data_IF_811386198324
#
_entry.id   IF_811386198324
#
_cell.length_a   1.000
_cell.length_b   1.000
_cell.length_c   1.000
_cell.angle_alpha   90.00
_cell.angle_beta   90.00
_cell.angle_gamma   90.00
#
_symmetry.space_group_name_H-M   'P 1'
#
loop_
_entity.id
_entity.type
_entity.pdbx_description
1 polymer ?
#
# COMPACT_ATOMS: atom_id res chain seq x y z
N UNK A 1 32.35 -10.04 2.62
CA UNK A 1 30.88 -10.14 3.41
C UNK A 1 31.01 -10.37 4.30
N UNK A 2 31.39 -10.13 5.91
CA UNK A 2 31.34 -10.46 6.96
C UNK A 2 30.02 -11.69 7.62
N UNK A 3 30.66 -13.01 7.89
CA UNK A 3 29.76 -14.09 8.28
C UNK A 3 29.07 -13.52 9.30
N UNK A 4 29.51 -12.44 10.40
CA UNK A 4 28.04 -11.93 11.91
C UNK A 4 27.14 -10.85 10.82
N UNK A 5 27.24 -10.40 9.89
CA UNK A 5 26.63 -9.29 9.06
C UNK A 5 25.82 -9.93 8.63
N UNK A 6 25.77 -11.32 8.43
CA UNK A 6 24.82 -11.73 7.10
C UNK A 6 23.85 -12.76 8.41
N UNK A 7 24.23 -12.84 9.39
CA UNK A 7 23.67 -13.62 10.82
C UNK A 7 22.39 -12.52 11.65
N UNK A 8 23.11 -10.91 11.27
CA UNK A 8 22.18 -10.07 11.86
C UNK A 8 21.39 -9.76 11.23
N UNK A 9 21.37 -9.27 10.10
CA UNK A 9 20.76 -9.05 8.69
C UNK A 9 19.44 -10.58 8.39
N UNK A 10 20.59 -11.84 9.03
CA UNK A 10 19.27 -12.68 8.38
C UNK A 10 18.05 -12.71 9.59
N UNK A 11 18.66 -12.44 11.38
CA UNK A 11 17.81 -12.39 12.35
C UNK A 11 17.06 -11.02 12.12
N UNK A 12 16.70 -10.48 11.62
CA UNK A 12 16.30 -9.29 11.73
C UNK A 12 14.79 -8.93 10.28
N UNK A 13 15.98 -9.46 9.02
CA UNK A 13 14.55 -10.40 8.20
C UNK A 13 13.77 -11.61 8.88
N UNK A 14 13.91 -12.38 9.76
CA UNK A 14 13.58 -13.24 10.11
C UNK A 14 12.48 -12.97 11.32
N UNK A 15 12.95 -11.90 11.93
CA UNK A 15 11.81 -10.66 12.84
C UNK A 15 10.81 -10.50 12.16
N UNK A 16 10.64 -9.95 10.66
CA UNK A 16 9.78 -9.51 9.91
C UNK A 16 8.75 -10.68 9.34
N UNK A 17 9.33 -11.69 9.34
CA UNK A 17 8.46 -13.27 9.05
C UNK A 17 7.50 -13.37 10.30
N UNK A 18 7.65 -12.98 11.37
CA UNK A 18 6.86 -13.45 12.48
C UNK A 18 5.98 -12.15 12.47
N UNK A 19 5.69 -11.15 11.55
CA UNK A 19 4.68 -10.35 11.88
C UNK A 19 3.81 -10.42 10.37
N UNK A 20 4.57 -11.12 9.71
CA UNK A 20 3.45 -11.61 8.52
C UNK A 20 2.18 -12.10 8.86
N UNK A 21 2.03 -12.72 9.78
CA UNK A 21 0.40 -13.55 10.45
C UNK A 21 -0.02 -12.72 10.82
N UNK A 22 0.05 -11.50 11.48
CA UNK A 22 -0.51 -10.01 12.01
C UNK A 22 -0.97 -9.68 10.44
N UNK A 23 -0.41 -9.29 9.48
CA UNK A 23 -0.31 -8.66 8.26
C UNK A 23 -1.58 -9.37 7.34
N UNK A 24 -1.55 -10.67 7.70
CA UNK A 24 -3.04 -11.81 6.94
C UNK A 24 -3.92 -12.05 7.57
N UNK A 25 -3.83 -11.41 8.99
CA UNK A 25 -5.21 -11.19 9.93
C UNK A 25 -5.77 -10.18 9.48
N UNK A 26 -5.39 -9.03 9.25
CA UNK A 26 -5.72 -7.61 9.31
C UNK A 26 -6.10 -7.96 7.70
N UNK A 27 -5.62 -8.46 6.33
CA UNK A 27 -6.33 -8.51 5.66
C UNK A 27 -7.11 -9.47 5.39
N UNK A 28 -7.68 -10.51 6.24
CA UNK A 28 -8.63 -11.45 6.24
C UNK A 28 -10.10 -10.61 6.71
N UNK A 29 -9.46 -9.58 7.92
CA UNK A 29 -10.78 -8.96 8.66
C UNK A 29 -10.97 -7.75 7.75
N UNK A 30 -10.30 -7.25 7.09
CA UNK A 30 -10.70 -6.00 5.52
C UNK A 30 -11.41 -7.47 4.76
N UNK A 31 -10.68 -8.26 4.15
CA UNK A 31 -12.11 -8.75 2.80
C UNK A 31 -13.40 -9.26 3.79
N UNK A 32 -13.46 -9.58 4.76
CA UNK A 32 -14.57 -9.81 5.87
C UNK A 32 -15.76 -8.65 5.62
N UNK A 33 -14.93 -7.48 6.21
CA UNK A 33 -15.28 -6.28 5.62
C UNK A 33 -16.03 -5.64 4.42
N UNK A 34 -15.44 -6.02 3.81
CA UNK A 34 -15.59 -5.97 1.99
C UNK A 34 -16.50 -6.85 1.40
N UNK A 35 -16.79 -7.80 2.33
CA UNK A 35 -17.79 -8.53 1.95
C UNK A 35 -19.44 -8.44 2.19
N UNK A 36 -19.11 -8.38 3.64
CA UNK A 36 -20.41 -7.78 4.65
C UNK A 36 -21.23 -5.89 3.50
N UNK A 37 -20.03 -5.36 2.92
CA UNK A 37 -20.76 -4.05 2.61
C UNK A 37 -20.97 -4.46 0.83
N UNK A 38 -19.96 -5.39 -0.10
CA UNK A 38 -20.57 -6.24 -0.91
C UNK A 38 -21.83 -6.43 -1.13
N UNK A 39 -22.72 -7.44 0.11
CA UNK A 39 -23.91 -8.12 0.19
C UNK A 39 -24.97 -6.84 0.68
N UNK A 40 -24.35 -6.01 1.24
CA UNK A 40 -25.27 -5.04 1.43
C UNK A 40 -25.40 -3.90 0.12
N UNK A 41 -24.71 -4.00 -0.92
CA UNK A 41 -24.98 -3.23 -2.40
C UNK A 41 -25.50 -4.21 -2.96
N UNK A 42 -25.57 -5.67 -3.09
CA UNK A 42 -26.14 -6.72 -3.98
C UNK A 42 -28.29 -6.37 -3.38
N UNK A 43 -28.03 -6.34 -1.59
CA UNK A 43 -29.64 -6.33 -1.10
C UNK A 43 -30.31 -4.76 -2.18
N UNK A 44 -29.21 -3.87 -1.80
CA UNK A 44 -29.80 -2.48 -2.41
C UNK A 44 -29.80 -2.66 -3.81
N UNK A 45 -30.04 -3.84 -5.00
CA UNK A 45 -30.37 -3.72 -6.09
C UNK A 45 -29.28 -3.40 -6.88
N UNK A 46 -28.05 -3.31 -6.59
CA UNK A 46 -26.72 -3.09 -7.63
C UNK A 46 -25.53 -4.55 -7.11
N UNK A 47 -26.44 -5.40 -7.89
CA UNK A 47 -25.47 -6.76 -7.42
C UNK A 47 -24.22 -6.71 -8.30
N UNK A 48 -24.41 -5.78 -9.85
CA UNK A 48 -22.75 -5.86 -10.39
C UNK A 48 -22.13 -5.09 -10.24
N UNK A 49 -22.00 -4.17 -9.23
CA UNK A 49 -21.04 -3.35 -8.69
C UNK A 49 -20.37 -3.77 -7.87
N UNK A 50 -20.97 -5.05 -7.14
CA UNK A 50 -20.75 -5.80 -5.66
C UNK A 50 -18.87 -6.30 -5.80
N UNK A 51 -18.72 -6.89 -6.76
CA UNK A 51 -17.55 -7.42 -6.95
C UNK A 51 -16.32 -6.45 -7.34
N UNK A 52 -16.24 -5.32 -8.20
CA UNK A 52 -16.28 -4.48 -8.22
C UNK A 52 -15.48 -3.12 -7.07
N UNK A 53 -16.47 -2.93 -5.86
CA UNK A 53 -16.32 -2.94 -5.19
C UNK A 53 -15.83 -2.84 -3.77
N UNK A 54 -15.53 -5.04 -3.70
CA UNK A 54 -14.74 -5.98 -3.06
C UNK A 54 -13.74 -5.35 -3.39
N UNK A 55 -13.35 -5.74 -4.91
CA UNK A 55 -11.98 -5.59 -5.02
C UNK A 55 -11.05 -4.06 -5.05
N UNK A 56 -12.08 -3.12 -5.31
CA UNK A 56 -11.47 -1.91 -4.94
C UNK A 56 -11.08 -1.52 -3.66
N UNK A 57 -12.26 -1.58 -2.55
CA UNK A 57 -12.20 -1.73 -1.52
C UNK A 57 -10.74 -2.57 -0.87
N UNK A 58 -10.61 -3.80 -1.41
CA UNK A 58 -9.21 -4.39 -0.93
C UNK A 58 -8.11 -3.58 -1.50
N UNK A 59 -7.99 -3.41 -2.41
CA UNK A 59 -6.54 -2.71 -3.23
C UNK A 59 -6.59 -1.31 -2.17
N UNK A 60 -7.61 -0.34 -2.09
CA UNK A 60 -7.28 0.73 -1.75
C UNK A 60 -6.95 0.92 -0.66
N UNK A 61 -7.98 0.26 0.75
CA UNK A 61 -7.61 0.28 1.64
C UNK A 61 -6.11 -0.74 2.62
N UNK A 62 -5.62 -1.69 1.38
CA UNK A 62 -4.40 -2.44 0.97
C UNK A 62 -2.96 -1.66 1.12
N UNK A 63 -3.36 -0.64 0.53
CA UNK A 63 -2.59 0.43 -0.04
C UNK A 63 -2.21 1.09 1.56
N UNK A 64 -3.32 1.82 2.11
CA UNK A 64 -3.43 2.14 3.43
C UNK A 64 -2.87 1.96 4.62
N UNK A 65 -3.12 0.34 4.60
CA UNK A 65 -2.58 -0.72 5.64
C UNK A 65 -1.41 -0.51 5.34
N UNK A 66 -0.68 -1.07 4.21
CA UNK A 66 0.83 -1.47 3.66
C UNK A 66 1.77 -0.13 4.24
N UNK A 67 1.11 1.10 4.04
CA UNK A 67 1.66 2.54 4.11
C UNK A 67 1.82 2.60 6.04
N UNK A 68 0.98 2.38 6.49
CA UNK A 68 1.19 2.46 7.64
C UNK A 68 2.08 1.72 8.36
N UNK A 69 1.70 0.39 7.91
CA UNK A 69 2.80 -0.59 8.29
C UNK A 69 4.34 -0.49 8.15
N UNK A 70 4.81 0.38 6.62
CA UNK A 70 5.91 0.25 6.45
C UNK A 70 6.76 1.55 7.34
N UNK A 71 5.70 2.70 7.43
CA UNK A 71 6.18 4.00 8.25
C UNK A 71 6.40 3.90 9.79
N UNK A 72 5.60 2.26 10.08
CA UNK A 72 5.69 1.95 11.72
C UNK A 72 6.91 1.17 12.04
N UNK A 73 6.99 0.18 10.53
CA UNK A 73 8.64 0.21 10.61
C UNK A 73 9.80 0.21 10.60
N UNK A 74 9.62 2.08 9.64
CA UNK A 74 10.49 2.49 9.67
C UNK A 74 11.26 3.43 11.47
N UNK A 75 9.90 3.82 11.65
CA UNK A 75 9.98 4.35 13.25
C UNK A 75 10.96 3.06 14.13
N UNK A 76 10.28 2.10 14.00
CA UNK A 76 10.41 1.00 15.31
C UNK A 76 11.91 0.38 15.17
N UNK A 77 12.59 0.76 13.51
CA UNK A 77 13.72 -0.23 13.08
C UNK A 77 14.44 1.12 12.98
N UNK A 78 14.32 2.91 13.25
CA UNK A 78 14.96 3.84 13.43
C UNK A 78 16.85 3.72 14.24
N UNK A 79 16.39 3.52 15.62
CA UNK A 79 17.89 3.12 16.18
C UNK A 79 18.83 2.00 15.41
N UNK A 80 18.22 1.26 15.33
CA UNK A 80 19.68 0.13 14.52
C UNK A 80 20.12 1.05 13.10
N UNK A 81 18.86 1.56 12.15
CA UNK A 81 19.65 2.37 11.28
C UNK A 81 20.88 3.46 11.57
N UNK A 82 20.88 4.02 12.62
CA UNK A 82 21.59 5.13 13.72
C UNK A 82 22.43 4.26 14.33
N UNK A 83 22.52 2.94 14.45
CA UNK A 83 24.14 2.44 14.90
C UNK A 83 24.87 1.33 14.32
N UNK A 84 24.07 0.94 13.22
CA UNK A 84 24.92 0.67 11.90
C UNK A 84 24.93 1.25 10.46
N UNK A 85 25.70 2.40 10.69
CA UNK A 85 25.72 3.29 9.73
C UNK A 85 26.30 2.79 8.65
N UNK A 86 27.32 1.69 8.30
CA UNK A 86 27.85 1.21 6.99
C UNK A 86 27.06 -0.05 6.64
N UNK A 87 25.90 -0.36 7.41
CA UNK A 87 24.81 -1.14 6.44
C UNK A 87 23.95 -0.66 6.33
N UNK A 88 23.80 1.08 6.80
CA UNK A 88 22.21 1.47 6.84
C UNK A 88 21.94 1.48 5.27
N UNK A 89 22.58 1.48 3.85
CA UNK A 89 21.94 1.22 2.39
C UNK A 89 20.97 -0.19 2.50
N UNK A 90 21.74 -1.56 3.20
CA UNK A 90 21.47 -2.81 3.16
C UNK A 90 20.35 -2.90 4.05
N UNK A 91 20.13 -2.14 5.36
CA UNK A 91 18.74 -2.36 5.98
C UNK A 91 17.46 -1.64 5.39
N UNK A 92 17.81 -0.68 4.65
CA UNK A 92 16.80 0.24 4.27
C UNK A 92 16.38 -0.23 2.91
N UNK A 93 17.17 -1.10 2.15
CA UNK A 93 16.87 -2.07 1.08
C UNK A 93 16.05 -3.24 1.52
N UNK A 94 16.49 -3.76 2.68
CA UNK A 94 15.36 -5.09 3.48
C UNK A 94 14.31 -4.52 3.58
N UNK A 95 14.10 -3.88 4.32
CA UNK A 95 12.83 -2.74 5.01
C UNK A 95 11.70 -2.84 3.97
N UNK A 96 12.77 -2.01 2.24
CA UNK A 96 12.08 -1.93 1.23
C UNK A 96 11.78 -3.19 0.87
N UNK A 97 12.02 -4.04 1.05
CA UNK A 97 12.12 -5.63 -0.07
C UNK A 97 10.64 -6.53 1.18
N UNK A 98 11.12 -5.82 2.11
CA UNK A 98 9.67 -6.97 3.19
C UNK A 98 8.65 -5.82 2.94
N UNK A 99 8.23 -4.54 2.83
CA UNK A 99 7.39 -4.20 2.36
C UNK A 99 6.57 -4.32 1.12
N UNK A 100 7.69 -4.59 -0.06
CA UNK A 100 7.00 -4.72 -1.08
C UNK A 100 6.95 -6.53 -1.23
N UNK A 101 7.13 -7.17 -0.71
CA UNK A 101 6.68 -8.84 -0.10
C UNK A 101 5.23 -8.85 0.46
N UNK A 102 5.18 -7.80 1.20
CA UNK A 102 3.76 -7.76 2.20
C UNK A 102 2.95 -6.95 0.99
N UNK A 103 3.17 -6.24 -0.07
CA UNK A 103 2.06 -5.23 -0.85
C UNK A 103 1.72 -6.61 -1.41
N UNK A 104 2.94 -7.70 -2.22
CA UNK A 104 3.13 -8.29 -3.24
C UNK A 104 1.53 -9.53 -2.84
N UNK A 105 2.09 -9.87 -1.56
CA UNK A 105 0.76 -10.83 -1.18
C UNK A 105 -0.63 -10.30 -0.72
N UNK A 106 -0.71 -8.91 -0.92
CA UNK A 106 -1.92 -8.50 -0.55
C UNK A 106 -2.64 -7.95 -1.57
N UNK A 107 -1.97 -7.37 -2.36
CA UNK A 107 -2.70 -7.72 -4.39
C UNK A 107 -2.63 -9.03 -4.38
N UNK A 108 -2.04 -9.71 -4.62
CA UNK A 108 -2.20 -10.97 -5.16
C UNK A 108 -3.60 -11.54 -3.67
N UNK A 109 -3.35 -11.68 -2.87
CA UNK A 109 -4.63 -11.93 -2.10
C UNK A 109 -6.47 -11.17 -2.69
N UNK A 110 -5.89 -9.63 -2.65
CA UNK A 110 -7.31 -8.85 -3.46
C UNK A 110 -7.33 -9.25 -4.52
N UNK A 111 -7.04 -9.55 -5.44
CA UNK A 111 -7.18 -10.38 -6.75
C UNK A 111 -7.26 -11.67 -7.01
N UNK A 112 -7.30 -12.61 -5.71
CA UNK A 112 -7.72 -14.31 -5.53
C UNK A 112 -9.47 -13.91 -5.05
N UNK A 113 -9.21 -13.03 -3.90
CA UNK A 113 -10.59 -12.52 -3.42
C UNK A 113 -11.36 -12.07 -4.31
N UNK A 114 -11.02 -10.94 -5.12
CA UNK A 114 -12.01 -10.28 -6.27
C UNK A 114 -12.45 -11.27 -6.84
N UNK A 115 -11.76 -12.35 -7.53
CA UNK A 115 -12.09 -13.18 -8.67
C UNK A 115 -13.16 -14.20 -7.85
N UNK A 116 -12.92 -14.65 -6.77
CA UNK A 116 -13.85 -15.71 -5.95
C UNK A 116 -15.09 -14.76 -5.72
N UNK A 117 -15.17 -14.10 -4.95
CA UNK A 117 -16.38 -13.04 -5.20
C UNK A 117 -17.33 -13.18 -6.56
N UNK A 118 -16.30 -12.75 -7.44
CA UNK A 118 -17.21 -12.26 -8.89
C UNK A 118 -17.90 -13.37 -8.90
N UNK A 119 -17.16 -14.73 -9.13
CA UNK A 119 -17.99 -15.79 -9.25
C UNK A 119 -18.53 -16.82 -8.40
N UNK A 120 -18.67 -16.08 -6.97
CA UNK A 120 -19.87 -16.84 -5.82
C UNK A 120 -21.07 -16.36 -6.21
N UNK A 121 -20.81 -14.98 -6.22
CA UNK A 121 -21.71 -13.62 -6.57
C UNK A 121 -22.41 -14.30 -7.73
N UNK A 122 -21.76 -14.49 -9.33
CA UNK A 122 -22.03 -14.29 -10.17
C UNK A 122 -23.35 -15.59 -10.13
N UNK A 123 -22.67 -16.97 -9.71
CA UNK A 123 -23.24 -18.13 -9.46
C UNK A 123 -24.40 -18.22 -8.53
N UNK A 124 -24.55 -17.44 -7.46
CA UNK A 124 -25.82 -17.25 -6.42
C UNK A 124 -26.85 -16.37 -7.24
N UNK A 125 -26.24 -15.52 -7.61
CA UNK A 125 -27.30 -14.10 -8.52
C UNK A 125 -27.77 -14.42 -10.16
N UNK A 126 -27.39 -15.65 -10.48
CA UNK A 126 -27.53 -15.38 -11.89
C UNK A 126 -27.22 -14.57 -12.98
N UNK A 127 -25.89 -13.95 -12.38
CA UNK A 127 -25.17 -12.67 -13.12
C UNK A 127 -24.26 -13.31 -14.05
N UNK A 128 -23.30 -12.83 -15.34
CA UNK A 128 -22.48 -12.74 -15.91
C UNK A 128 -21.24 -12.87 -15.41
N UNK A 129 -20.18 -13.96 -15.85
CA UNK A 129 -19.06 -14.32 -14.95
C UNK A 129 -17.97 -12.99 -15.50
N UNK A 130 -18.79 -11.61 -14.84
CA UNK A 130 -17.50 -10.25 -14.93
C UNK A 130 -16.19 -10.50 -14.20
N UNK A 131 -15.47 -10.72 -14.28
CA UNK A 131 -14.45 -10.78 -13.64
C UNK A 131 -13.70 -8.93 -13.68
N UNK A 132 -13.35 -8.04 -11.80
CA UNK A 132 -13.36 -7.34 -11.63
C UNK A 132 -12.09 -6.68 -12.05
N UNK A 133 -10.96 -7.72 -12.38
CA UNK A 133 -9.71 -6.70 -12.38
C UNK A 133 -9.72 -6.91 -14.26
N UNK A 134 -10.77 -7.04 -15.17
CA UNK A 134 -10.42 -7.31 -16.44
C UNK A 134 -10.73 -5.17 -16.57
N UNK A 135 -11.59 -4.46 -15.96
CA UNK A 135 -11.11 -3.33 -16.28
C UNK A 135 -10.17 -2.33 -15.36
N UNK A 136 -9.64 -3.31 -14.79
CA UNK A 136 -7.98 -2.25 -14.45
C UNK A 136 -7.14 -2.03 -15.30
N UNK A 137 -6.40 -1.28 -16.24
CA UNK A 137 -5.49 -0.89 -17.06
C UNK A 137 -4.32 -1.96 -16.43
N UNK A 138 -3.19 -2.87 -17.40
CA UNK A 138 -2.37 -2.92 -16.70
C UNK A 138 -1.21 -2.54 -16.06
N UNK A 139 -0.88 -1.27 -16.58
CA UNK A 139 0.20 -0.43 -15.89
C UNK A 139 0.35 0.41 -14.55
N UNK A 140 -1.54 -0.20 -14.32
CA UNK A 140 -1.68 0.22 -12.53
C UNK A 140 -1.40 -1.07 -11.62
N UNK A 141 -1.01 -2.38 -12.50
CA UNK A 141 -0.92 -3.62 -11.41
C UNK A 141 0.51 -3.10 -10.76
N UNK A 142 1.77 -3.04 -11.46
CA UNK A 142 3.14 -2.92 -11.00
C UNK A 142 3.01 -1.62 -10.12
N UNK A 143 2.19 -0.71 -10.31
CA UNK A 143 1.96 0.81 -9.19
C UNK A 143 1.49 0.31 -8.23
N UNK A 144 0.52 -0.36 -8.02
CA UNK A 144 -0.27 -0.65 -6.48
C UNK A 144 0.93 -1.48 -5.92
N UNK A 145 2.04 -2.51 -6.60
CA UNK A 145 3.19 -3.07 -6.04
C UNK A 145 3.61 -2.26 -5.77
N UNK A 146 4.29 -1.30 -6.08
CA UNK A 146 5.67 -0.13 -5.61
C UNK A 146 5.20 0.95 -5.02
N UNK A 147 4.27 1.44 -5.89
CA UNK A 147 3.59 2.95 -4.74
C UNK A 147 3.71 2.92 -3.23
N UNK A 148 2.88 1.68 -2.59
CA UNK A 148 2.86 1.84 -1.14
C UNK A 148 4.29 1.68 -0.71
N UNK A 149 5.15 1.14 -0.88
CA UNK A 149 6.78 0.56 -0.23
C UNK A 149 7.67 2.23 -0.78
N UNK A 150 6.94 2.97 -1.61
CA UNK A 150 7.98 3.96 -2.23
C UNK A 150 7.02 5.18 -1.12
N UNK A 151 6.03 5.32 -0.83
CA UNK A 151 5.44 6.25 0.02
C UNK A 151 5.94 5.86 1.30
N UNK A 152 5.92 4.67 2.00
CA UNK A 152 6.18 4.19 3.07
C UNK A 152 7.57 4.75 3.27
N UNK A 153 8.22 4.62 2.33
CA UNK A 153 9.83 5.09 2.83
C UNK A 153 9.87 6.86 2.51
N UNK A 154 8.96 7.60 1.96
CA UNK A 154 8.92 8.81 2.05
C UNK A 154 8.42 9.26 3.48
N UNK A 155 7.66 8.41 3.97
CA UNK A 155 6.48 8.98 5.00
C UNK A 155 7.58 8.97 6.46
N UNK A 156 8.08 7.58 6.05
CA UNK A 156 8.62 7.13 7.25
C UNK A 156 10.61 8.31 7.30
N UNK A 157 11.36 8.29 6.61
CA UNK A 157 11.94 9.17 6.18
C UNK A 157 11.71 10.77 6.58
N UNK A 158 10.81 11.26 6.29
CA UNK A 158 9.93 12.59 6.83
C UNK A 158 9.89 12.19 8.43
N UNK A 159 9.18 11.85 8.86
CA UNK A 159 8.99 11.55 10.36
C UNK A 159 10.52 11.34 11.25
N UNK A 160 10.91 10.95 10.53
CA UNK A 160 12.75 10.81 11.20
C UNK A 160 13.45 11.71 11.06
N UNK A 161 13.30 12.88 10.12
CA UNK A 161 13.90 13.96 9.86
C UNK A 161 13.37 14.72 10.46
N UNK A 162 12.16 15.26 10.58
CA UNK A 162 11.68 16.55 11.58
C UNK A 162 10.70 15.82 12.12
N UNK A 163 11.00 14.62 12.92
CA UNK A 163 10.00 14.37 14.05
C UNK A 163 8.71 14.04 14.23
N UNK A 164 8.10 14.33 15.77
CA UNK A 164 6.83 13.85 15.66
C UNK A 164 5.93 14.77 15.10
N UNK A 165 6.66 16.21 15.12
CA UNK A 165 5.37 17.41 13.94
C UNK A 165 5.53 17.16 13.11
N UNK A 166 6.12 16.81 11.99
CA UNK A 166 5.84 16.09 10.73
C UNK A 166 4.89 15.07 11.13
N UNK A 167 4.96 13.91 11.58
CA UNK A 167 3.66 13.10 11.94
C UNK A 167 2.43 13.19 11.75
N UNK A 168 2.51 14.32 12.46
CA UNK A 168 1.22 14.90 12.61
C UNK A 168 0.44 15.80 11.69
N UNK A 169 1.47 16.64 10.96
CA UNK A 169 1.42 17.16 9.10
C UNK A 169 1.01 16.46 8.29
N UNK A 170 1.54 15.37 8.38
CA UNK A 170 1.35 14.26 7.62
C UNK A 170 -0.02 13.18 7.64
N UNK A 171 -0.41 12.95 9.03
CA UNK A 171 -1.35 13.20 9.19
C UNK A 171 -2.78 13.80 9.19
N UNK A 172 -2.90 15.24 9.57
CA UNK A 172 -3.82 16.25 9.47
C UNK A 172 -3.84 16.03 7.71
N UNK A 173 -2.74 15.92 6.85
CA UNK A 173 -2.77 16.26 5.19
C UNK A 173 -3.70 15.15 5.16
N UNK A 174 -3.19 13.84 5.31
CA UNK A 174 -4.02 12.37 4.66
C UNK A 174 -5.29 12.24 5.56
N UNK A 175 -5.82 12.86 6.60
CA UNK A 175 -7.23 13.04 6.71
C UNK A 175 -7.68 13.90 5.84
N UNK A 176 -6.97 14.90 5.78
CA UNK A 176 -7.75 16.43 4.91
C UNK A 176 -8.16 15.51 3.52
N UNK A 177 -7.03 14.67 2.59
CA UNK A 177 -7.35 14.37 1.76
C UNK A 177 -8.19 13.00 1.35
N UNK A 178 -8.22 12.41 2.52
CA UNK A 178 -9.27 11.22 2.70
C UNK A 178 -11.06 11.53 2.72
N UNK A 179 -10.85 12.76 3.89
CA UNK A 179 -11.65 13.18 4.11
C UNK A 179 -12.92 13.77 3.13
N UNK A 180 -12.14 14.39 2.00
CA UNK A 180 -12.50 15.17 1.15
C UNK A 180 -12.27 14.99 -0.17
N UNK A 181 -12.36 13.45 -0.05
CA UNK A 181 -11.98 12.64 -1.68
C UNK A 181 -13.49 12.62 -1.86
N UNK A 182 -14.35 12.52 -1.28
CA UNK A 182 -15.71 12.36 -2.39
C UNK A 182 -16.19 13.88 -2.89
N UNK A 183 -15.65 14.87 -2.33
CA UNK A 183 -16.25 16.39 -2.83
C UNK A 183 -15.25 16.60 -4.10
N UNK A 184 -14.26 15.99 -4.64
CA UNK A 184 -13.24 16.47 -5.52
C UNK A 184 -13.29 15.51 -6.26
N UNK A 185 -13.17 14.39 -6.14
CA UNK A 185 -12.94 12.99 -7.07
C UNK A 185 -13.51 13.00 -8.43
N UNK A 186 -15.24 13.37 -7.77
CA UNK A 186 -16.13 12.97 -9.26
C UNK A 186 -15.88 14.39 -9.99
N UNK A 187 -15.48 15.58 -9.28
CA UNK A 187 -15.16 16.93 -10.36
C UNK A 187 -13.82 16.16 -11.67
N UNK A 188 -12.93 15.87 -10.71
CA UNK A 188 -11.32 15.44 -11.27
C UNK A 188 -11.96 14.11 -12.21
N UNK A 189 -12.56 13.49 -12.02
CA UNK A 189 -12.88 12.31 -13.25
C UNK A 189 -13.99 12.54 -14.53
N UNK A 190 -14.36 13.77 -14.23
CA UNK A 190 -15.57 14.39 -14.89
C UNK A 190 -14.69 15.53 -15.43
N UNK A 191 -13.94 16.37 -15.42
CA UNK A 191 -13.00 16.85 -16.22
C UNK A 191 -11.61 16.97 -16.28
N UNK A 192 -11.02 15.73 -16.63
CA UNK A 192 -10.07 14.95 -17.12
C UNK A 192 -10.31 14.26 -18.25
N UNK A 193 -10.24 14.11 -19.27
CA UNK A 193 -10.51 14.17 -20.66
C UNK A 193 -9.51 12.26 -20.49
N UNK A 194 -10.37 11.56 -20.97
CA UNK A 194 -9.82 9.93 -20.84
C UNK A 194 -8.27 9.63 -21.52
N UNK A 195 -8.06 10.27 -22.26
CA UNK A 195 -6.79 10.43 -23.31
C UNK A 195 -5.84 10.76 -22.32
N UNK A 196 -5.99 11.60 -21.26
CA UNK A 196 -4.78 12.35 -20.11
C UNK A 196 -4.65 11.35 -19.28
N UNK A 197 -5.70 10.34 -18.70
CA UNK A 197 -5.02 8.88 -17.71
C UNK A 197 -3.89 8.63 -17.48
N UNK A 198 -3.48 8.71 -18.95
CA UNK A 198 -1.96 7.99 -19.05
C UNK A 198 -0.64 8.97 -18.91
N UNK A 199 -0.89 10.04 -19.19
CA UNK A 199 -0.09 11.55 -18.86
C UNK A 199 -0.15 11.32 -17.80
N UNK A 200 -1.41 11.49 -16.92
CA UNK A 200 -1.87 11.57 -15.13
C UNK A 200 -0.99 10.75 -14.31
N UNK A 201 -0.94 9.60 -15.05
CA UNK A 201 -0.60 8.24 -14.24
C UNK A 201 1.11 8.36 -14.34
N UNK A 202 1.42 8.50 -15.40
CA UNK A 202 3.01 8.83 -15.74
C UNK A 202 3.73 9.89 -14.19
N UNK A 203 3.04 11.04 -14.77
CA UNK A 203 3.57 11.99 -13.72
C UNK A 203 3.31 11.57 -12.10
N UNK A 204 2.32 10.82 -11.79
CA UNK A 204 2.25 10.41 -10.51
C UNK A 204 2.96 9.13 -10.28
N UNK A 205 3.20 8.38 -11.30
CA UNK A 205 4.06 7.16 -10.65
C UNK A 205 6.33 8.27 -11.04
N UNK A 206 6.08 9.27 -11.42
CA UNK A 206 7.42 9.92 -11.78
C UNK A 206 7.34 10.59 -10.32
N UNK A 207 6.43 11.23 -9.58
CA UNK A 207 6.41 11.78 -8.73
C UNK A 207 6.62 10.96 -6.91
N UNK A 208 5.88 9.61 -7.51
CA UNK A 208 6.29 8.77 -6.31
C UNK A 208 7.38 7.99 -6.00
N UNK A 209 8.31 8.04 -7.64
CA UNK A 209 9.93 7.27 -7.48
C UNK A 209 10.61 8.72 -6.95
N UNK A 210 10.42 9.47 -7.01
CA UNK A 210 10.93 10.83 -6.61
C UNK A 210 10.92 11.49 -5.32
N UNK A 211 9.95 10.86 -4.75
CA UNK A 211 9.45 11.62 -3.22
C UNK A 211 10.02 10.00 -2.21
N UNK A 212 9.96 8.52 -3.12
CA UNK A 212 10.59 7.36 -2.67
C UNK A 212 12.62 7.28 -2.44
N UNK A 213 13.00 8.17 -3.83
CA UNK A 213 14.23 8.25 -3.56
C UNK A 213 14.47 9.84 -3.02
N UNK A 214 13.89 10.24 -2.24
CA UNK A 214 14.00 11.48 -1.34
C UNK A 214 13.95 10.90 -0.17
N UNK A 215 13.07 9.76 -0.08
CA UNK A 215 12.89 9.46 1.50
C UNK A 215 13.68 8.54 2.21
N UNK A 216 14.39 8.13 0.71
CA UNK A 216 15.75 6.52 0.67
C UNK A 216 16.95 7.87 1.37
N UNK A 217 17.11 8.81 0.86
CA UNK A 217 17.79 10.19 0.77
C UNK A 217 17.75 10.44 2.60
N UNK A 218 17.04 11.17 2.82
CA UNK A 218 16.90 11.10 4.43
C UNK A 218 17.43 10.19 5.52
N UNK A 219 16.51 9.13 4.87
CA UNK A 219 17.58 7.84 5.36
C UNK A 219 18.49 7.48 5.73
N UNK A 220 19.01 7.87 5.06
CA UNK A 220 20.65 7.43 4.28
C UNK A 220 21.23 8.54 5.00
N UNK A 221 20.57 9.61 4.99
CA UNK A 221 21.50 11.07 6.01
C UNK A 221 21.34 11.40 7.13
N UNK A 222 20.66 10.49 7.95
CA UNK A 222 20.33 10.58 8.92
C UNK A 222 21.07 11.05 10.19
N UNK A 223 21.87 11.79 10.57
CA UNK A 223 22.67 11.63 11.65
C UNK A 223 21.91 11.59 12.93
N UNK A 224 22.88 10.87 14.01
CA UNK A 224 22.69 10.84 15.70
C UNK A 224 22.88 12.62 15.44
N UNK A 225 21.39 13.16 16.29
CA UNK A 225 21.54 14.53 16.52
C UNK A 225 21.61 14.37 17.98
#
# INVERSE_FOLDING_TARGET
MNRTLNRTLSATLRYYRADLKWAVFITALLGLLCEALGIFVAVMGEPEATSLLVLSILLGGGVLVNLLFAVQYLLNNYSLLLSFSSTRRGLTAGLALHCLTFTALQVGTAFVWGTVTALVHGAVLGLPPDLPWQCIPWPVWPALLVVPTLLGLFFGGMVQRFGRRAGWVLYFLFLGVCGTTSSWLPVLAHRVPSVSYPALGLGGVVLVLVLGLLGARFLQRSSVQ
#
